data_IF_027961739766
#
_entry.id   IF_027961739766
#
_cell.length_a   1.000
_cell.length_b   1.000
_cell.length_c   1.000
_cell.angle_alpha   90.00
_cell.angle_beta   90.00
_cell.angle_gamma   90.00
#
_symmetry.space_group_name_H-M   'P 1'
#
loop_
_entity.id
_entity.type
_entity.pdbx_description
1 polymer ?
#
# COMPACT_ATOMS: atom_id res chain seq x y z
N UNK A 1 -3.88 -49.60 1.16
CA UNK A 1 -4.65 -49.54 2.13
C UNK A 1 -3.33 -48.84 3.30
N UNK A 2 -2.87 -48.23 2.55
CA UNK A 2 -1.56 -47.01 3.50
C UNK A 2 -1.96 -45.66 3.51
N UNK A 3 -2.94 -45.13 2.99
CA UNK A 3 -2.70 -43.62 3.21
C UNK A 3 -4.20 -43.39 3.96
N UNK A 4 -4.94 -44.06 4.94
CA UNK A 4 -6.18 -44.03 5.45
C UNK A 4 -5.93 -43.84 7.06
N UNK A 5 -4.81 -44.45 7.62
CA UNK A 5 -4.11 -44.29 8.90
C UNK A 5 -3.34 -42.86 9.09
N UNK A 6 -2.51 -42.55 8.22
CA UNK A 6 -2.09 -40.98 8.19
C UNK A 6 -3.37 -40.46 8.60
N UNK A 7 -4.31 -40.22 7.77
CA UNK A 7 -5.66 -38.82 8.54
C UNK A 7 -5.88 -39.13 9.76
N UNK A 8 -6.07 -40.31 9.95
CA UNK A 8 -6.64 -40.85 11.49
C UNK A 8 -5.66 -39.83 12.47
N UNK A 9 -4.19 -40.15 12.11
CA UNK A 9 -3.33 -39.67 13.36
C UNK A 9 -3.31 -38.05 13.70
N UNK A 10 -3.71 -37.50 12.76
CA UNK A 10 -3.56 -36.14 12.34
C UNK A 10 -5.30 -35.20 13.10
N UNK A 11 -6.03 -35.95 13.38
CA UNK A 11 -7.29 -35.81 13.67
C UNK A 11 -7.15 -35.96 15.17
N UNK A 12 -6.77 -36.86 15.65
CA UNK A 12 -6.17 -37.31 17.20
C UNK A 12 -5.37 -36.64 17.88
N UNK A 13 -4.44 -35.38 16.94
CA UNK A 13 -3.32 -34.51 17.69
C UNK A 13 -4.77 -33.19 17.92
N UNK A 14 -5.66 -32.85 17.10
CA UNK A 14 -6.34 -31.82 16.81
C UNK A 14 -7.76 -31.96 18.64
N UNK A 15 -7.68 -32.72 18.82
CA UNK A 15 -8.59 -33.17 19.93
C UNK A 15 -7.80 -32.97 21.22
N UNK A 16 -6.98 -32.52 21.87
CA UNK A 16 -6.01 -33.10 22.82
C UNK A 16 -6.10 -31.19 23.51
N UNK A 17 -5.90 -30.35 22.61
CA UNK A 17 -5.56 -28.76 23.19
C UNK A 17 -6.78 -28.14 23.75
N UNK A 18 -8.28 -28.63 23.53
CA UNK A 18 -9.34 -27.96 23.78
C UNK A 18 -9.82 -28.30 25.25
N UNK A 19 -9.39 -28.38 26.37
CA UNK A 19 -10.02 -28.44 28.20
C UNK A 19 -9.36 -27.62 28.96
N UNK A 20 -9.84 -26.78 29.46
CA UNK A 20 -9.05 -26.36 30.63
C UNK A 20 -9.78 -24.71 30.42
N UNK A 21 -11.00 -24.69 31.35
CA UNK A 21 -11.51 -23.74 31.82
C UNK A 21 -11.88 -23.88 33.20
N UNK A 22 -11.69 -23.14 34.34
CA UNK A 22 -12.30 -22.26 35.61
C UNK A 22 -12.07 -23.45 36.98
N UNK A 23 -12.10 -22.51 37.62
CA UNK A 23 -11.99 -21.03 38.89
C UNK A 23 -11.29 -21.22 39.87
N UNK A 24 -10.98 -19.87 40.72
CA UNK A 24 -11.13 -19.60 42.09
C UNK A 24 -10.64 -17.99 42.37
N UNK A 25 -11.02 -17.36 42.68
CA UNK A 25 -11.16 -16.49 44.03
C UNK A 25 -9.78 -15.88 44.87
N UNK A 26 -9.70 -14.66 45.10
CA UNK A 26 -9.46 -14.17 45.81
C UNK A 26 -9.47 -12.73 46.27
N UNK A 27 -10.59 -12.18 47.64
CA UNK A 27 -10.98 -10.87 47.62
C UNK A 27 -9.77 -10.12 49.04
N UNK A 28 -9.69 -9.36 48.67
CA UNK A 28 -9.30 -8.23 49.60
C UNK A 28 -9.53 -6.48 49.80
N UNK A 29 -10.07 -6.39 50.43
CA UNK A 29 -10.38 -5.04 50.82
C UNK A 29 -9.58 -4.31 52.05
N UNK A 30 -9.08 -3.56 51.48
CA UNK A 30 -8.96 -2.72 52.80
C UNK A 30 -8.69 -1.08 52.15
N UNK A 31 -9.74 0.15 53.20
CA UNK A 31 -9.74 0.86 52.75
C UNK A 31 -8.99 2.03 53.82
N UNK A 32 -8.94 3.24 53.34
CA UNK A 32 -8.74 4.78 54.44
C UNK A 32 -7.36 4.93 54.25
N UNK A 33 -7.34 6.54 53.97
CA UNK A 33 -8.05 7.55 53.89
C UNK A 33 -7.05 8.79 53.37
N UNK A 34 -8.33 9.13 52.96
CA UNK A 34 -7.76 10.87 52.29
C UNK A 34 -6.17 11.82 51.85
N UNK A 35 -6.46 13.08 51.40
CA UNK A 35 -6.65 14.56 50.61
C UNK A 35 -4.99 14.57 50.39
N UNK A 36 -4.88 14.51 48.88
CA UNK A 36 -4.29 15.64 48.33
C UNK A 36 -4.87 15.62 47.17
N UNK A 37 -6.12 16.34 46.55
CA UNK A 37 -6.70 16.14 45.54
C UNK A 37 -7.20 17.25 45.08
N UNK A 38 -6.59 18.59 44.46
CA UNK A 38 -6.95 19.78 43.29
C UNK A 38 -5.40 20.00 42.91
N UNK A 39 -4.45 19.97 43.41
CA UNK A 39 -3.33 20.99 43.15
C UNK A 39 -2.41 19.41 41.78
N UNK A 40 -2.30 18.42 42.41
CA UNK A 40 -1.93 17.43 41.61
C UNK A 40 -2.49 17.27 40.12
N UNK A 41 -3.86 17.46 40.46
CA UNK A 41 -4.70 17.22 38.86
C UNK A 41 -4.23 18.26 38.13
N UNK A 42 -4.09 19.56 38.21
CA UNK A 42 -3.62 20.59 37.15
C UNK A 42 -2.29 20.00 36.83
N UNK A 43 -1.11 19.57 37.41
CA UNK A 43 -0.02 19.01 37.20
C UNK A 43 -0.19 18.05 35.75
N UNK A 44 -0.39 17.05 36.25
CA UNK A 44 -0.93 16.02 35.77
C UNK A 44 -1.75 16.41 34.67
N UNK A 45 -2.78 16.91 34.17
CA UNK A 45 -3.58 17.61 33.32
C UNK A 45 -2.40 18.08 32.36
N UNK A 46 -1.97 18.89 33.13
CA UNK A 46 -0.75 20.11 32.25
C UNK A 46 0.37 19.31 31.45
N UNK A 47 0.93 17.71 31.79
CA UNK A 47 1.92 17.03 31.97
C UNK A 47 1.30 16.01 30.53
N UNK A 48 0.08 15.47 30.95
CA UNK A 48 -0.45 14.99 30.19
C UNK A 48 -1.33 15.20 28.41
N UNK A 49 -1.46 16.48 28.98
CA UNK A 49 -1.55 17.58 27.41
C UNK A 49 -0.52 17.96 26.75
N UNK A 50 0.71 17.79 27.09
CA UNK A 50 2.26 18.41 26.35
C UNK A 50 2.46 17.83 25.14
N UNK A 51 1.88 15.88 24.82
CA UNK A 51 2.15 15.12 23.72
C UNK A 51 0.57 14.71 23.14
N UNK A 52 -0.30 15.47 22.87
CA UNK A 52 -1.14 14.94 21.99
C UNK A 52 -0.87 15.66 20.22
N UNK A 53 -0.29 14.77 19.59
CA UNK A 53 0.05 14.67 18.22
C UNK A 53 -1.41 15.02 17.61
N UNK A 54 -2.13 15.97 16.96
CA UNK A 54 -3.13 16.37 16.01
C UNK A 54 -2.38 15.76 14.86
N UNK A 55 -2.10 14.71 14.12
CA UNK A 55 -1.45 14.48 13.33
C UNK A 55 -2.92 13.02 12.77
N UNK A 56 -3.70 13.50 11.56
CA UNK A 56 -4.31 12.61 11.44
C UNK A 56 -3.13 11.14 10.63
N UNK A 57 -3.56 10.21 10.94
CA UNK A 57 -3.15 8.78 10.21
C UNK A 57 -3.19 8.46 8.80
N UNK A 58 -4.43 8.49 8.25
CA UNK A 58 -5.53 8.37 7.11
C UNK A 58 -4.97 9.75 6.26
N UNK A 59 -5.26 10.71 6.62
CA UNK A 59 -4.57 11.82 6.34
C UNK A 59 -3.18 11.65 5.42
N UNK A 60 -2.87 11.25 6.33
CA UNK A 60 -0.79 11.19 6.00
C UNK A 60 -0.56 10.15 5.35
N UNK A 61 -1.26 8.84 5.25
CA UNK A 61 -1.37 7.85 4.71
C UNK A 61 -1.73 8.37 2.97
N UNK A 62 -2.68 9.15 2.56
CA UNK A 62 -3.12 9.78 1.43
C UNK A 62 -1.93 10.54 0.95
N UNK A 63 -1.68 11.51 1.74
CA UNK A 63 -0.34 12.46 1.56
C UNK A 63 0.56 11.74 1.04
N UNK A 64 1.08 10.90 1.45
CA UNK A 64 2.28 9.87 1.60
C UNK A 64 2.03 9.25 -0.20
N UNK A 65 0.67 8.28 -0.30
CA UNK A 65 0.55 7.68 -1.76
C UNK A 65 0.55 8.81 -2.34
N UNK A 66 0.14 9.94 -2.52
CA UNK A 66 0.16 10.70 -3.41
C UNK A 66 1.73 11.23 -3.81
N UNK A 67 2.50 11.39 -2.95
CA UNK A 67 3.80 12.05 -3.24
C UNK A 67 4.44 10.32 -4.03
N UNK A 68 3.97 9.27 -3.06
CA UNK A 68 5.18 8.43 -4.00
C UNK A 68 4.24 7.76 -5.41
N UNK A 69 3.43 8.10 -6.01
CA UNK A 69 2.62 7.82 -6.95
C UNK A 69 2.73 9.32 -8.00
N UNK A 70 2.73 10.30 -7.71
CA UNK A 70 2.55 11.67 -8.52
C UNK A 70 3.88 12.11 -8.61
N UNK A 71 4.86 12.58 -7.58
CA UNK A 71 6.18 12.93 -7.46
C UNK A 71 7.54 12.07 -7.52
N UNK A 72 7.63 11.23 -6.86
CA UNK A 72 8.69 10.10 -6.43
C UNK A 72 9.59 9.84 -8.06
N UNK A 73 8.38 9.45 -8.97
CA UNK A 73 8.90 9.00 -9.91
C UNK A 73 9.27 9.74 -10.88
N UNK A 74 9.39 11.08 -10.62
CA UNK A 74 9.93 12.22 -11.62
C UNK A 74 11.46 12.88 -10.56
N UNK A 75 11.64 12.26 -9.28
CA UNK A 75 12.39 12.55 -8.79
C UNK A 75 13.13 11.66 -8.84
N UNK A 76 13.58 10.23 -9.17
CA UNK A 76 14.23 9.29 -9.23
C UNK A 76 14.75 9.35 -10.82
N UNK A 77 13.98 9.91 -12.03
CA UNK A 77 14.59 10.10 -13.03
C UNK A 77 15.57 11.34 -13.04
N UNK A 78 14.97 12.70 -12.31
CA UNK A 78 15.92 13.20 -12.24
C UNK A 78 17.69 13.31 -11.35
N UNK A 79 17.39 12.06 -10.68
CA UNK A 79 18.40 11.47 -9.87
C UNK A 79 18.69 12.53 -8.56
N UNK A 80 17.71 12.86 -8.03
CA UNK A 80 17.78 14.52 -7.42
C UNK A 80 17.41 13.80 -5.70
N UNK A 81 18.38 14.28 -5.00
CA UNK A 81 18.36 14.07 -3.79
C UNK A 81 17.21 15.43 -3.22
N UNK A 82 16.46 15.42 -2.17
CA UNK A 82 15.35 15.87 -1.90
C UNK A 82 16.40 16.10 -0.60
N UNK A 83 16.13 17.84 -0.12
CA UNK A 83 16.97 17.96 1.22
C UNK A 83 16.27 17.32 2.91
N UNK A 84 16.90 17.10 3.35
CA UNK A 84 16.86 16.43 4.68
C UNK A 84 15.56 17.60 5.32
N UNK A 85 15.82 18.94 5.03
CA UNK A 85 15.13 19.94 5.87
C UNK A 85 13.52 20.28 5.12
N UNK A 86 13.39 19.24 3.68
CA UNK A 86 12.02 19.53 3.41
C UNK A 86 10.79 19.21 3.91
N UNK A 87 10.06 18.95 3.98
CA UNK A 87 8.69 18.62 4.50
C UNK A 87 8.06 17.15 3.48
N UNK A 88 8.68 17.77 2.55
CA UNK A 88 8.37 16.11 1.57
C UNK A 88 9.54 14.87 1.72
N UNK A 89 10.38 15.02 2.29
CA UNK A 89 11.71 13.91 2.56
C UNK A 89 10.99 12.86 3.10
N UNK A 90 11.34 11.51 2.61
CA UNK A 90 10.50 10.34 3.22
C UNK A 90 10.72 10.25 4.74
N UNK A 91 12.17 10.45 5.11
CA UNK A 91 12.53 10.10 6.28
C UNK A 91 11.94 10.96 7.40
N UNK A 92 11.06 12.01 6.87
CA UNK A 92 10.62 12.95 7.88
C UNK A 92 9.41 12.68 8.39
N UNK A 93 8.44 11.60 8.06
CA UNK A 93 7.09 11.62 7.92
C UNK A 93 6.82 10.79 9.69
N UNK A 94 5.76 11.51 10.03
CA UNK A 94 5.79 11.28 11.61
C UNK A 94 5.60 9.62 11.35
N UNK A 95 4.68 9.04 10.10
CA UNK A 95 4.15 7.72 10.78
C UNK A 95 5.29 6.21 10.01
N UNK A 96 6.02 6.77 9.09
CA UNK A 96 6.82 6.01 8.03
C UNK A 96 6.62 4.48 8.70
N UNK A 97 8.06 4.69 9.55
CA UNK A 97 8.09 3.92 10.96
C UNK A 97 6.91 2.75 11.15
N UNK A 98 5.94 3.04 11.24
CA UNK A 98 4.37 2.41 12.37
C UNK A 98 4.25 1.35 10.83
N UNK A 99 3.93 2.52 9.62
CA UNK A 99 3.40 2.22 8.51
C UNK A 99 4.36 0.63 7.96
N UNK A 100 5.24 1.04 7.91
CA UNK A 100 6.22 0.16 7.46
C UNK A 100 6.33 -1.37 8.71
N UNK A 101 5.96 -1.33 9.56
CA UNK A 101 5.67 -2.40 10.41
C UNK A 101 4.54 -2.67 10.75
N UNK A 102 3.49 -2.83 9.46
CA UNK A 102 1.86 -3.03 9.03
C UNK A 102 2.45 -4.57 8.12
N UNK A 103 1.92 -5.53 9.19
CA UNK A 103 1.97 -6.78 8.12
C UNK A 103 0.74 -7.40 7.35
N UNK A 104 -0.02 -7.40 6.46
CA UNK A 104 -0.66 -8.14 6.09
C UNK A 104 -0.64 -9.69 5.54
N UNK A 105 -1.22 -10.05 6.23
CA UNK A 105 -1.36 -11.95 6.42
C UNK A 105 -2.06 -12.55 5.43
N UNK A 106 -3.48 -12.08 5.80
CA UNK A 106 -4.36 -12.77 4.95
C UNK A 106 -5.35 -11.50 4.95
N UNK A 107 -6.06 -12.08 3.93
CA UNK A 107 -7.45 -10.82 3.71
C UNK A 107 -8.23 -10.29 5.13
N UNK A 108 -8.36 -10.94 5.96
CA UNK A 108 -8.55 -10.40 6.69
C UNK A 108 -8.12 -10.00 8.07
N UNK A 109 -6.62 -10.80 7.91
CA UNK A 109 -5.66 -10.70 8.99
C UNK A 109 -4.41 -9.74 9.25
N UNK A 110 -4.40 -8.76 9.57
CA UNK A 110 -3.31 -7.68 10.33
C UNK A 110 -2.51 -7.65 11.48
N UNK A 111 -1.40 -8.12 11.22
CA UNK A 111 -0.33 -8.01 12.14
C UNK A 111 0.18 -7.03 12.82
N UNK A 112 0.69 -6.83 13.72
CA UNK A 112 1.72 -5.20 14.42
C UNK A 112 3.22 -6.10 14.18
N UNK A 113 3.98 -5.34 13.39
CA UNK A 113 5.30 -5.72 13.40
C UNK A 113 6.13 -5.84 14.93
N UNK A 114 5.94 -4.89 15.39
CA UNK A 114 6.76 -4.48 16.70
C UNK A 114 6.16 -5.94 17.89
N UNK A 115 5.02 -6.26 18.18
CA UNK A 115 4.09 -7.16 19.42
C UNK A 115 3.72 -8.67 18.72
N UNK A 116 3.70 -8.15 17.18
CA UNK A 116 3.09 -9.22 16.50
C UNK A 116 1.56 -9.83 16.87
N UNK A 117 0.96 -8.99 17.71
CA UNK A 117 -0.69 -9.26 17.76
C UNK A 117 -1.40 -9.08 16.22
N UNK A 118 -2.47 -9.99 16.19
CA UNK A 118 -3.32 -10.08 14.84
C UNK A 118 -4.69 -9.05 15.29
N UNK A 119 -5.26 -8.89 13.78
CA UNK A 119 -6.61 -8.13 14.19
C UNK A 119 -7.39 -8.04 13.57
N UNK A 120 -8.13 -7.94 13.08
CA UNK A 120 -9.55 -8.65 11.75
C UNK A 120 -9.09 -7.51 10.93
N UNK A 121 -8.85 -5.95 10.46
CA UNK A 121 -9.10 -4.95 9.98
C UNK A 121 -7.80 -3.85 10.03
N UNK A 122 -7.20 -3.34 9.38
CA UNK A 122 -6.07 -2.43 9.35
C UNK A 122 -6.59 -1.00 10.49
N UNK A 123 -7.88 -0.86 10.13
CA UNK A 123 -8.25 0.19 11.35
C UNK A 123 -8.23 -0.18 12.84
N UNK A 124 -8.04 -1.30 13.23
CA UNK A 124 -7.62 -2.04 14.75
C UNK A 124 -6.59 -2.22 14.70
N UNK A 125 -5.45 -2.36 14.00
CA UNK A 125 -4.11 -2.38 13.99
C UNK A 125 -3.54 -0.40 13.99
N UNK A 126 -4.31 0.35 13.34
CA UNK A 126 -4.12 1.86 13.41
C UNK A 126 -4.00 2.28 14.99
N UNK A 127 -5.54 1.77 15.44
CA UNK A 127 -6.00 1.94 16.50
C UNK A 127 -5.33 1.46 17.79
N UNK A 128 -4.59 0.26 17.37
CA UNK A 128 -3.54 -0.57 18.38
C UNK A 128 -2.07 0.26 18.48
N UNK A 129 -1.49 0.78 17.34
CA UNK A 129 -0.15 1.93 17.15
C UNK A 129 -0.94 3.32 18.10
N UNK A 130 -1.48 3.84 18.01
CA UNK A 130 -2.29 5.21 18.49
C UNK A 130 -1.87 4.83 20.64
N UNK A 131 -2.80 3.57 20.58
CA UNK A 131 -2.31 2.76 21.90
C UNK A 131 -1.51 2.59 22.71
N UNK A 132 -0.35 1.80 22.19
CA UNK A 132 0.48 0.38 22.38
C UNK A 132 1.84 1.50 22.13
N UNK A 133 1.92 2.00 21.08
CA UNK A 133 2.82 2.04 20.58
C UNK A 133 3.35 3.48 19.97
N UNK A 134 2.65 4.65 20.54
CA UNK A 134 2.80 5.75 20.35
C UNK A 134 4.11 6.52 20.55
N UNK A 135 5.12 6.17 21.58
CA UNK A 135 6.24 6.24 22.33
C UNK A 135 7.49 5.85 21.09
N UNK A 136 7.02 4.80 20.14
CA UNK A 136 8.17 4.79 19.05
C UNK A 136 8.35 5.72 17.80
N UNK A 137 6.96 6.99 18.25
CA UNK A 137 7.01 8.28 16.89
C UNK A 137 8.19 8.79 17.20
N UNK A 138 8.45 9.52 16.76
CA UNK A 138 10.08 10.69 16.85
C UNK A 138 8.97 11.64 16.33
N UNK A 139 8.34 12.01 17.51
CA UNK A 139 7.60 13.37 17.47
C UNK A 139 8.50 14.61 17.07
N UNK A 140 9.73 14.70 17.65
CA UNK A 140 10.68 15.81 17.59
C UNK A 140 11.18 16.21 16.58
N UNK A 141 11.47 15.27 15.90
CA UNK A 141 11.96 15.47 14.32
C UNK A 141 10.93 15.44 12.98
N UNK A 142 10.31 14.26 12.97
CA UNK A 142 9.09 14.30 12.24
C UNK A 142 8.11 15.41 12.16
N UNK A 143 7.48 15.08 10.80
CA UNK A 143 6.33 16.32 10.47
C UNK A 143 5.19 15.69 9.89
N UNK A 144 4.09 16.15 10.38
CA UNK A 144 2.70 15.71 10.12
C UNK A 144 2.35 15.94 8.66
N UNK A 145 2.82 14.62 7.70
CA UNK A 145 1.91 15.13 6.27
C UNK A 145 0.67 15.75 6.04
N UNK A 146 -0.29 15.28 7.04
CA UNK A 146 -1.80 15.76 6.76
C UNK A 146 -1.89 17.03 6.68
N UNK A 147 -1.17 17.95 7.23
CA UNK A 147 -0.85 19.49 7.38
C UNK A 147 -0.66 19.79 5.82
N UNK A 148 -0.43 18.97 5.03
CA UNK A 148 -0.04 19.41 3.42
C UNK A 148 -1.06 18.70 2.72
N UNK A 149 -2.25 18.26 3.32
CA UNK A 149 -3.42 17.40 2.31
C UNK A 149 -3.65 18.65 1.46
N UNK A 150 -4.06 19.67 1.92
CA UNK A 150 -4.74 20.68 1.39
C UNK A 150 -3.64 21.04 0.08
N UNK A 151 -2.86 21.34 0.40
CA UNK A 151 -1.81 21.65 -0.90
C UNK A 151 -1.47 20.57 -2.07
N UNK A 152 -1.27 19.25 -1.29
CA UNK A 152 -1.76 17.90 -2.26
C UNK A 152 -2.58 17.06 -2.81
N UNK A 153 -3.31 17.38 -2.48
CA UNK A 153 -5.15 17.08 -2.71
C UNK A 153 -5.72 15.96 -2.61
N UNK A 154 -5.17 15.29 -1.02
CA UNK A 154 -5.16 14.73 -0.26
C UNK A 154 -6.84 13.79 -0.57
N UNK A 155 -7.83 14.69 -0.56
CA UNK A 155 -9.12 14.24 -0.99
C UNK A 155 -9.90 13.46 -2.37
N UNK A 156 -8.52 13.63 -3.10
CA UNK A 156 -9.03 12.86 -4.27
C UNK A 156 -8.74 11.42 -4.33
N UNK A 157 -7.54 10.75 -3.72
CA UNK A 157 -7.23 9.41 -3.15
C UNK A 157 -8.50 9.01 -2.23
N UNK A 158 -8.58 10.13 -0.86
CA UNK A 158 -9.19 9.46 0.25
C UNK A 158 -10.98 9.54 -0.40
N UNK A 159 -11.39 10.07 -1.31
CA UNK A 159 -12.90 10.12 -1.34
C UNK A 159 -13.04 9.62 -2.80
N UNK A 160 -14.06 8.86 -3.03
CA UNK A 160 -14.10 8.11 -4.53
C UNK A 160 -15.06 8.60 -5.12
N UNK A 161 -16.09 9.45 -4.35
CA UNK A 161 -17.47 10.44 -4.95
C UNK A 161 -16.50 12.23 -4.85
N UNK A 162 -16.90 12.59 -5.85
CA UNK A 162 -16.09 13.93 -6.19
C UNK A 162 -16.68 14.61 -5.03
N UNK A 163 -16.26 15.87 -4.33
CA UNK A 163 -16.32 17.04 -3.46
C UNK A 163 -17.76 17.79 -4.34
N UNK A 164 -18.77 17.38 -3.88
CA UNK A 164 -19.95 18.63 -4.32
C UNK A 164 -19.81 19.54 -3.85
N UNK A 165 -19.00 20.18 -3.22
CA UNK A 165 -18.98 21.39 -2.63
C UNK A 165 -18.12 22.55 -3.59
N UNK A 166 -18.70 24.04 -3.16
CA UNK A 166 -18.62 24.89 -3.98
C UNK A 166 -17.23 25.38 -3.60
N UNK A 167 -16.19 25.47 -4.58
CA UNK A 167 -15.36 26.22 -4.04
C UNK A 167 -14.72 26.75 -3.51
N UNK A 168 -14.23 27.19 -2.23
CA UNK A 168 -13.96 28.15 -1.24
C UNK A 168 -12.54 28.73 -1.97
N UNK A 169 -12.75 30.26 -2.05
CA UNK A 169 -11.50 30.80 -2.98
C UNK A 169 -10.28 30.99 -2.12
N UNK A 170 -11.14 31.50 -0.63
CA UNK A 170 -9.55 31.73 0.58
C UNK A 170 -9.27 30.82 0.81
N UNK A 171 -9.27 29.10 0.60
CA UNK A 171 -9.03 27.72 1.03
C UNK A 171 -7.94 27.52 -0.12
N UNK A 172 -8.39 27.81 -1.33
CA UNK A 172 -7.80 27.69 -3.04
C UNK A 172 -6.42 28.66 -2.79
N UNK A 173 -6.73 29.44 -2.19
CA UNK A 173 -5.36 30.82 -2.29
C UNK A 173 -4.57 30.50 -1.38
N UNK A 174 -5.06 29.68 0.29
CA UNK A 174 -3.97 29.17 1.16
C UNK A 174 -3.21 28.34 0.50
N UNK A 175 -3.97 27.06 0.22
CA UNK A 175 -3.34 26.09 -0.07
C UNK A 175 -1.88 25.78 -1.50
N UNK A 176 -2.82 26.73 -2.20
CA UNK A 176 -1.93 27.28 -3.25
C UNK A 176 -0.27 28.69 -3.11
N UNK A 177 -0.68 28.67 -1.84
CA UNK A 177 0.87 29.46 -1.59
C UNK A 177 1.49 28.11 -0.58
N UNK A 178 0.80 27.39 0.15
CA UNK A 178 1.64 26.32 1.40
C UNK A 178 2.18 25.14 -0.24
N UNK A 179 1.38 25.38 -1.41
CA UNK A 179 2.36 24.42 -2.47
C UNK A 179 3.67 25.22 -2.77
N UNK A 180 3.02 26.47 -3.36
CA UNK A 180 4.50 27.15 -4.02
C UNK A 180 5.62 27.03 -3.12
N UNK A 181 5.47 27.24 -1.68
CA UNK A 181 6.35 27.14 -0.70
C UNK A 181 6.96 26.03 -0.39
N UNK A 182 6.51 25.21 -0.96
CA UNK A 182 6.82 23.56 -0.95
C UNK A 182 8.15 23.70 -1.83
N UNK A 183 7.07 23.70 -3.39
CA UNK A 183 8.50 23.68 -5.02
C UNK A 183 9.42 24.80 -4.33
N UNK A 184 9.35 25.99 -3.68
CA UNK A 184 10.46 26.38 -2.98
C UNK A 184 11.56 25.41 -2.10
N UNK A 185 10.83 25.32 -1.26
CA UNK A 185 11.95 24.59 -0.07
C UNK A 185 12.45 23.24 -0.57
N UNK A 186 11.93 22.74 -1.01
CA UNK A 186 12.21 21.20 -1.59
C UNK A 186 12.86 21.02 -3.38
N UNK A 187 12.70 21.92 -4.12
CA UNK A 187 13.32 22.37 -5.40
C UNK A 187 13.39 23.58 -5.54
N UNK A 188 14.79 24.08 -5.06
CA UNK A 188 15.17 25.64 -5.14
C UNK A 188 15.57 25.61 -6.40
N UNK A 189 15.03 26.43 -7.72
CA UNK A 189 15.73 26.26 -8.89
C UNK A 189 17.04 27.06 -8.91
N UNK A 190 17.66 27.66 -8.15
CA UNK A 190 19.32 27.87 -7.40
C UNK A 190 19.77 26.99 -7.47
N UNK A 191 19.70 25.66 -6.92
CA UNK A 191 19.94 24.38 -7.08
C UNK A 191 20.48 23.18 -7.96
N UNK A 192 20.70 23.80 -9.40
CA UNK A 192 20.66 23.07 -10.76
C UNK A 192 19.80 23.01 -11.86
N UNK A 193 19.93 22.25 -12.53
CA UNK A 193 18.91 21.96 -13.67
C UNK A 193 18.10 21.54 -13.04
N UNK A 194 18.43 19.34 -12.63
CA UNK A 194 17.42 19.47 -12.12
C UNK A 194 16.38 19.87 -11.10
N UNK A 195 16.71 20.09 -10.38
CA UNK A 195 16.05 20.92 -9.18
C UNK A 195 14.62 22.10 -9.97
N UNK A 196 15.38 23.05 -10.74
CA UNK A 196 14.68 23.89 -11.46
C UNK A 196 13.27 23.06 -12.36
N UNK A 197 14.31 21.87 -13.13
CA UNK A 197 13.03 21.04 -13.47
C UNK A 197 11.91 20.55 -12.41
N UNK A 198 12.22 19.90 -11.48
CA UNK A 198 11.19 19.29 -10.58
C UNK A 198 10.33 20.52 -9.62
N UNK A 199 11.15 21.80 -9.74
CA UNK A 199 10.39 23.00 -9.42
C UNK A 199 9.01 23.22 -10.35
N UNK A 200 8.77 23.37 -11.88
CA UNK A 200 8.34 23.38 -12.41
C UNK A 200 7.40 22.16 -12.83
N UNK A 201 7.64 20.70 -12.52
CA UNK A 201 7.10 19.61 -12.71
C UNK A 201 6.33 19.91 -11.43
N UNK A 202 6.55 20.30 -9.96
CA UNK A 202 5.86 19.92 -8.70
C UNK A 202 4.59 21.24 -8.89
N UNK A 203 5.13 22.72 -9.55
CA UNK A 203 4.28 24.08 -9.42
C UNK A 203 3.07 23.19 -10.86
N UNK A 204 3.22 22.39 -12.03
CA UNK A 204 2.42 21.82 -12.90
C UNK A 204 1.08 20.88 -12.29
N UNK A 205 2.20 19.84 -11.30
CA UNK A 205 1.26 18.78 -11.00
C UNK A 205 0.52 19.09 -9.76
N UNK A 206 0.84 19.42 -8.84
CA UNK A 206 0.18 20.00 -7.34
C UNK A 206 -0.43 21.59 -7.30
N UNK A 207 0.22 23.08 -7.91
CA UNK A 207 -0.42 24.01 -7.56
C UNK A 207 -0.63 24.65 -8.72
N UNK A 208 -0.87 24.45 -9.61
CA UNK A 208 -2.01 25.03 -10.61
C UNK A 208 -3.62 24.34 -10.59
N UNK A 209 -3.93 23.58 -9.90
CA UNK A 209 -4.59 23.08 -9.27
C UNK A 209 -5.71 24.19 -8.49
N UNK A 210 -5.08 24.85 -7.51
CA UNK A 210 -5.72 25.43 -6.65
C UNK A 210 -6.22 26.68 -7.21
N UNK A 211 -6.95 26.74 -8.25
CA UNK A 211 -7.81 27.69 -8.70
C UNK A 211 -9.28 27.48 -8.41
N UNK A 212 -9.85 28.21 -8.36
CA UNK A 212 -11.73 27.88 -8.54
C UNK A 212 -12.15 27.79 -9.56
N UNK A 213 -11.41 28.66 -10.72
CA UNK A 213 -12.16 28.89 -12.03
C UNK A 213 -11.99 27.24 -12.36
N UNK A 214 -12.64 26.53 -12.66
CA UNK A 214 -12.97 25.15 -12.79
C UNK A 214 -12.38 24.04 -14.10
N UNK A 215 -11.07 24.75 -14.55
CA UNK A 215 -10.23 24.15 -15.38
C UNK A 215 -9.03 23.58 -14.74
N UNK A 216 -8.48 23.65 -13.22
CA UNK A 216 -7.62 22.81 -12.95
C UNK A 216 -7.52 21.71 -12.48
N UNK A 217 -6.72 20.66 -13.35
CA UNK A 217 -6.61 19.77 -13.37
C UNK A 217 -5.25 18.62 -12.08
N UNK A 218 -5.62 18.50 -11.17
CA UNK A 218 -4.42 17.96 -10.41
C UNK A 218 -4.16 16.94 -10.86
N UNK A 219 -2.36 16.74 -10.81
CA UNK A 219 -2.05 15.29 -11.71
C UNK A 219 -2.00 15.23 -12.82
N UNK A 220 -1.90 16.58 -13.34
CA UNK A 220 -2.12 16.67 -15.45
C UNK A 220 -0.82 16.02 -15.85
N UNK A 221 -0.01 15.67 -15.36
CA UNK A 221 0.79 14.42 -16.06
C UNK A 221 1.11 13.13 -15.74
N UNK A 222 -0.02 12.91 -14.83
CA UNK A 222 -0.67 11.70 -14.39
C UNK A 222 0.44 11.09 -13.57
N UNK A 223 0.06 9.69 -12.33
CA UNK A 223 1.21 8.83 -12.12
C UNK A 223 1.95 8.32 -12.65
N UNK A 224 3.58 7.62 -12.85
CA UNK A 224 3.83 6.33 -13.00
C UNK A 224 3.47 5.27 -12.38
N UNK A 225 1.96 4.17 -12.89
CA UNK A 225 1.91 3.32 -12.63
C UNK A 225 2.27 2.04 -12.44
N UNK A 226 2.67 1.89 -11.23
CA UNK A 226 3.58 0.61 -11.24
C UNK A 226 2.56 -0.74 -11.89
N UNK A 227 3.71 -1.29 -12.89
CA UNK A 227 2.73 -2.27 -13.56
C UNK A 227 2.23 -3.46 -12.54
N UNK A 228 0.84 -3.62 -12.29
CA UNK A 228 0.23 -4.52 -11.84
C UNK A 228 1.56 -5.55 -11.34
N UNK A 229 1.98 -6.82 -10.37
CA UNK A 229 2.34 -7.74 -10.65
C UNK A 229 1.53 -9.08 -10.88
N UNK A 230 0.31 -8.90 -11.30
CA UNK A 230 -0.71 -9.56 -11.60
C UNK A 230 -0.86 -9.33 -13.24
N UNK A 231 -0.61 -8.33 -14.02
CA UNK A 231 -0.09 -8.31 -14.73
C UNK A 231 1.13 -8.48 -15.33
N UNK A 232 2.20 -8.65 -14.59
CA UNK A 232 3.77 -9.42 -15.44
C UNK A 232 3.18 -11.07 -14.93
N UNK A 233 2.22 -11.77 -13.53
CA UNK A 233 2.16 -12.89 -14.01
C UNK A 233 1.88 -13.74 -15.00
N UNK A 234 0.34 -12.53 -15.57
CA UNK A 234 -0.39 -12.92 -16.53
C UNK A 234 0.66 -12.86 -18.08
N UNK A 235 1.20 -11.95 -18.13
CA UNK A 235 2.41 -11.81 -19.40
C UNK A 235 3.55 -13.26 -18.95
N UNK A 236 4.04 -13.66 -18.16
CA UNK A 236 4.68 -14.69 -18.43
C UNK A 236 4.14 -15.83 -18.25
N UNK A 237 2.65 -16.04 -17.89
CA UNK A 237 2.22 -17.35 -17.91
C UNK A 237 1.44 -17.46 -19.82
N UNK A 238 1.64 -16.31 -20.04
CA UNK A 238 1.00 -16.25 -21.98
C UNK A 238 2.59 -17.11 -22.86
N UNK A 239 3.67 -16.49 -22.33
CA UNK A 239 5.25 -16.74 -22.55
C UNK A 239 5.35 -17.64 -23.17
N UNK A 240 4.91 -18.32 -21.67
CA UNK A 240 4.94 -19.99 -21.42
C UNK A 240 4.29 -21.15 -21.84
N UNK A 241 2.96 -20.19 -21.96
CA UNK A 241 1.50 -21.21 -22.60
C UNK A 241 1.58 -21.67 -23.98
N UNK A 242 2.00 -20.42 -24.94
CA UNK A 242 1.44 -20.24 -26.48
C UNK A 242 3.05 -21.04 -26.80
N UNK A 243 3.95 -21.04 -26.87
CA UNK A 243 5.05 -21.91 -27.31
C UNK A 243 4.37 -23.88 -27.24
N UNK A 244 4.45 -23.57 -25.85
CA UNK A 244 3.72 -25.49 -25.40
C UNK A 244 2.38 -25.33 -26.26
N UNK A 245 1.16 -25.08 -26.61
CA UNK A 245 0.24 -25.07 -27.68
C UNK A 245 0.46 -24.90 -28.76
N UNK A 246 1.66 -24.32 -29.46
CA UNK A 246 1.89 -24.50 -30.93
C UNK A 246 2.83 -25.81 -31.45
N UNK A 247 3.25 -26.38 -29.85
CA UNK A 247 4.01 -27.40 -30.08
C UNK A 247 2.67 -28.55 -29.92
N UNK A 248 1.97 -28.69 -29.14
CA UNK A 248 1.26 -29.79 -29.00
C UNK A 248 0.36 -29.59 -31.07
N UNK A 249 -0.04 -28.39 -31.30
CA UNK A 249 -0.61 -28.15 -32.78
C UNK A 249 0.37 -29.00 -33.38
N UNK A 250 1.78 -28.46 -34.10
CA UNK A 250 2.29 -29.61 -34.52
C UNK A 250 2.67 -30.95 -34.68
N UNK A 251 2.71 -31.40 -33.41
CA UNK A 251 2.52 -32.87 -33.13
C UNK A 251 1.66 -33.31 -33.40
N UNK A 252 0.19 -32.46 -33.07
CA UNK A 252 -1.12 -33.06 -33.68
C UNK A 252 -1.37 -32.95 -35.23
N UNK A 253 -0.70 -32.40 -36.24
CA UNK A 253 -0.55 -31.96 -37.32
C UNK A 253 0.13 -33.52 -38.15
N UNK A 254 1.16 -33.40 -37.45
CA UNK A 254 2.37 -33.89 -37.84
C UNK A 254 1.66 -35.61 -37.05
N UNK A 255 1.11 -36.04 -36.63
CA UNK A 255 0.69 -37.55 -36.68
C UNK A 255 -0.85 -37.59 -37.30
N UNK A 256 -1.59 -36.81 -37.76
CA UNK A 256 -1.99 -37.11 -38.69
C UNK A 256 -1.76 -37.14 -40.02
N UNK A 257 -0.79 -36.33 -40.53
CA UNK A 257 -0.16 -36.33 -41.73
C UNK A 257 1.05 -38.06 -41.67
N UNK A 258 0.96 -38.33 -40.96
CA UNK A 258 1.57 -39.63 -40.56
C UNK A 258 0.76 -40.65 -40.79
N UNK A 259 -0.50 -40.79 -40.13
CA UNK A 259 -1.81 -41.37 -40.21
C UNK A 259 -2.54 -41.52 -41.49
N UNK A 260 -2.05 -40.52 -42.62
CA UNK A 260 -2.93 -40.27 -44.10
C UNK A 260 -1.75 -40.97 -44.85
N UNK A 261 -0.19 -41.27 -44.30
CA UNK A 261 0.50 -42.07 -45.10
C UNK A 261 0.69 -43.51 -45.05
N UNK A 262 0.75 -43.77 -44.09
CA UNK A 262 0.21 -45.42 -43.44
C UNK A 262 -0.59 -45.79 -43.97
N UNK A 263 -2.19 -45.28 -44.77
CA UNK A 263 -2.93 -45.68 -45.23
C UNK A 263 -2.79 -45.37 -46.53
N UNK A 264 -2.54 -44.69 -47.22
CA UNK A 264 -1.81 -44.95 -48.98
C UNK A 264 -0.75 -45.80 -49.56
N UNK A 265 -0.40 -46.85 -48.42
CA UNK A 265 1.16 -48.00 -48.69
C UNK A 265 0.28 -49.72 -48.95
N UNK A 266 -0.90 -49.56 -49.52
CA UNK A 266 -1.26 -51.04 -50.20
C UNK A 266 -1.77 -50.73 -51.58
N UNK A 267 -0.95 -51.06 -52.30
CA UNK A 267 -1.40 -51.03 -53.72
C UNK A 267 -1.14 -52.36 -54.16
N UNK A 268 -2.14 -52.96 -54.36
CA UNK A 268 -2.35 -54.29 -54.95
C UNK A 268 -1.96 -54.93 -56.04
N UNK A 269 -0.36 -54.84 -56.34
CA UNK A 269 0.44 -54.92 -57.38
C UNK A 269 -0.03 -56.84 -57.28
N UNK A 270 -1.01 -57.17 -58.83
CA UNK A 270 -0.57 -58.64 -59.16
C UNK A 270 -1.57 -59.81 -58.78
N UNK A 271 -2.62 -59.31 -59.76
CA UNK A 271 -3.54 -60.64 -60.31
C UNK A 271 -3.14 -61.13 -61.55
N UNK A 272 -2.61 -62.03 -61.49
CA UNK A 272 -2.31 -62.50 -62.95
C UNK A 272 -3.26 -63.04 -63.76
N UNK A 273 -3.99 -62.58 -65.25
CA UNK A 273 -4.52 -63.12 -65.90
C UNK A 273 -3.91 -64.69 -66.39
N UNK A 274 -4.40 -65.82 -66.09
CA UNK A 274 -3.88 -66.72 -67.14
C UNK A 274 -4.55 -66.94 -68.58
N UNK A 275 -3.95 -67.55 -69.21
CA UNK A 275 -4.89 -67.43 -70.84
C UNK A 275 -5.45 -69.46 -70.61
N UNK A 276 -6.55 -69.37 -70.98
CA UNK A 276 -6.86 -70.22 -72.16
C UNK A 276 -8.34 -70.28 -72.31
#
# INVERSE_FOLDING_TARGET
>A
MGRATEIASILLLISLSLQGALPISSLSHTTQDFEESAAARNLKQQKDHAHEVHCSRERSRAAWKIIEEYLMPFVEREQYQISSSCKLHPDNHLFTDQEQHKIHVDINEWRCGYCKKSFRAEKFLDQHFDNRHYDLLNVSHSKCLADLCGALHCDLVMNSKAPKAKCNPAAAVRNRHVCESLADSCFPVNHGLSASRLHEIFLHQFCDAHICSGGGKPFSRGGMKQPSIFYLAISILTLMMLPVFYVIVYLYQSEMRKGTQELKRISRHGLKTKPS
#
